data_IF_168248146321
#
_entry.id   IF_168248146321
#
_cell.length_a   1.000
_cell.length_b   1.000
_cell.length_c   1.000
_cell.angle_alpha   90.00
_cell.angle_beta   90.00
_cell.angle_gamma   90.00
#
_symmetry.space_group_name_H-M   'P 1'
#
loop_
_entity.id
_entity.type
_entity.pdbx_description
1 polymer ?
#
# COMPACT_ATOMS: atom_id res chain seq x y z
N UNK A 1 -3.86 -6.86 -26.40
CA UNK A 1 -3.62 -6.58 -24.91
C UNK A 1 -3.66 -5.82 -24.42
N UNK A 2 -4.48 -5.50 -22.88
CA UNK A 2 -5.03 -3.87 -22.59
C UNK A 2 -3.71 -3.55 -21.84
N UNK A 3 -3.59 -2.72 -22.82
CA UNK A 3 -2.25 -1.53 -21.79
C UNK A 3 -2.45 -0.38 -21.11
N UNK A 4 -3.58 -1.26 -20.42
CA UNK A 4 -3.95 -0.16 -18.69
C UNK A 4 -2.98 0.07 -17.65
N UNK A 5 -1.88 -1.11 -17.81
CA UNK A 5 -1.04 -1.56 -16.78
C UNK A 5 0.47 -1.38 -17.07
N UNK A 6 1.07 0.27 -16.54
CA UNK A 6 3.01 0.53 -16.92
C UNK A 6 3.77 -0.10 -16.07
N UNK A 7 4.60 -0.28 -16.61
CA UNK A 7 5.50 -0.43 -15.87
C UNK A 7 6.24 0.47 -15.46
N UNK A 8 6.83 1.52 -14.51
CA UNK A 8 7.93 2.56 -13.79
C UNK A 8 9.04 2.19 -13.01
N UNK A 9 9.85 2.42 -13.79
CA UNK A 9 11.42 2.71 -13.03
C UNK A 9 11.57 3.63 -12.69
N UNK A 10 12.46 3.98 -11.35
CA UNK A 10 13.15 5.33 -10.91
C UNK A 10 14.08 4.88 -9.58
N UNK A 11 14.89 4.93 -11.02
CA UNK A 11 16.37 4.40 -10.18
C UNK A 11 16.24 3.11 -9.50
N UNK A 12 16.32 2.48 -8.36
CA UNK A 12 16.28 1.08 -8.27
C UNK A 12 14.84 0.78 -7.90
N UNK A 13 13.97 1.96 -7.50
CA UNK A 13 12.47 1.16 -7.39
C UNK A 13 12.29 0.84 -9.03
N UNK A 14 10.87 -0.32 -9.12
CA UNK A 14 10.03 -0.69 -10.40
C UNK A 14 8.64 -1.26 -9.64
N UNK A 15 7.82 -0.56 -10.32
CA UNK A 15 6.37 -0.71 -9.54
C UNK A 15 5.60 -0.74 -10.80
N UNK A 16 4.12 -0.87 -10.59
CA UNK A 16 3.15 -0.82 -11.89
C UNK A 16 2.06 0.29 -11.54
N UNK A 17 1.95 0.90 -12.87
CA UNK A 17 0.71 1.88 -12.44
C UNK A 17 -0.08 1.30 -13.17
N UNK A 18 -1.89 2.22 -13.22
CA UNK A 18 -2.58 1.89 -14.47
C UNK A 18 -3.29 3.27 -14.67
N UNK A 19 -3.21 3.01 -16.10
CA UNK A 19 -3.56 4.52 -16.60
C UNK A 19 -5.04 5.18 -16.49
N UNK A 20 -5.98 3.98 -16.40
CA UNK A 20 -7.16 4.62 -15.70
C UNK A 20 -7.39 4.87 -14.29
N UNK A 21 -6.74 4.72 -13.48
CA UNK A 21 -6.78 5.68 -12.67
C UNK A 21 -5.73 6.80 -11.82
N UNK A 22 -6.50 7.92 -12.00
CA UNK A 22 -6.31 9.16 -12.18
C UNK A 22 -5.38 10.46 -11.11
N UNK A 23 -5.54 9.10 -9.80
CA UNK A 23 -4.86 9.79 -8.66
C UNK A 23 -3.19 8.87 -8.72
N UNK A 24 -2.45 9.14 -7.98
CA UNK A 24 -1.09 8.41 -7.16
C UNK A 24 -1.01 7.29 -6.80
N UNK A 25 -0.81 6.07 -7.39
CA UNK A 25 -0.45 5.18 -7.00
C UNK A 25 0.09 4.29 -7.67
N UNK A 26 0.51 3.08 -6.79
CA UNK A 26 1.56 2.11 -6.58
C UNK A 26 0.97 0.68 -6.89
N UNK A 27 1.39 -0.33 -7.71
CA UNK A 27 1.68 -1.37 -7.28
C UNK A 27 3.14 -1.94 -6.97
N UNK A 28 3.58 -1.94 -5.48
CA UNK A 28 5.37 -2.13 -5.90
C UNK A 28 6.05 -3.67 -6.11
N UNK A 29 7.06 -3.62 -6.33
CA UNK A 29 8.15 -4.76 -6.78
C UNK A 29 8.72 -5.21 -5.43
N UNK A 30 9.41 -6.05 -5.28
CA UNK A 30 10.68 -6.33 -4.09
C UNK A 30 12.04 -5.40 -4.97
N UNK A 31 12.02 -4.20 -5.43
CA UNK A 31 13.17 -3.96 -6.08
C UNK A 31 12.56 -2.55 -5.28
N UNK A 32 14.35 -1.56 -4.82
CA UNK A 32 14.06 -0.82 -4.47
C UNK A 32 14.64 -0.83 -3.38
N UNK A 33 14.31 -1.27 -2.36
CA UNK A 33 14.64 -0.93 -0.62
C UNK A 33 16.24 -1.75 -0.29
N UNK A 34 16.53 -1.26 1.08
CA UNK A 34 17.67 -1.49 2.11
C UNK A 34 17.73 -2.74 2.04
N UNK A 35 16.60 -3.59 2.53
CA UNK A 35 16.78 -4.78 3.16
C UNK A 35 17.46 -5.89 2.72
N UNK A 36 18.22 -6.97 2.89
CA UNK A 36 19.06 -7.47 3.03
C UNK A 36 18.71 -9.23 3.02
N UNK A 37 19.39 -10.64 2.81
CA UNK A 37 19.04 -11.91 2.57
C UNK A 37 17.78 -12.35 2.44
N UNK A 38 16.70 -12.90 2.87
CA UNK A 38 15.60 -13.12 2.70
C UNK A 38 14.67 -11.86 2.64
N UNK A 39 14.71 -10.87 2.84
CA UNK A 39 13.98 -9.58 2.75
C UNK A 39 14.57 -8.72 1.66
N UNK A 40 15.43 -9.14 0.87
CA UNK A 40 15.64 -8.54 -0.21
C UNK A 40 14.73 -8.01 -1.33
N UNK A 41 14.77 -6.51 -2.01
CA UNK A 41 15.41 -5.63 -1.20
C UNK A 41 14.16 -4.26 -0.45
N UNK A 42 12.92 -4.72 -0.61
CA UNK A 42 11.57 -3.54 -0.87
C UNK A 42 10.84 -4.51 0.27
N UNK A 43 11.20 -4.78 1.36
CA UNK A 43 10.55 -5.62 2.36
C UNK A 43 9.74 -4.15 3.15
N UNK A 44 8.34 -4.53 2.82
CA UNK A 44 7.69 -3.27 3.93
C UNK A 44 6.58 -3.73 4.97
N UNK A 45 6.71 -5.33 4.94
CA UNK A 45 6.22 -5.75 6.60
C UNK A 45 6.95 -6.15 7.68
N UNK A 46 6.81 -5.27 8.59
CA UNK A 46 7.26 -5.20 10.08
C UNK A 46 7.53 -6.56 10.65
N UNK A 47 6.71 -7.86 10.17
CA UNK A 47 6.90 -9.23 10.68
C UNK A 47 7.42 -10.14 10.06
N UNK A 48 8.48 -9.95 9.28
CA UNK A 48 9.16 -10.67 8.61
C UNK A 48 10.32 -11.07 8.74
N UNK A 49 11.14 -11.10 9.79
CA UNK A 49 12.01 -10.94 10.59
C UNK A 49 13.33 -10.56 9.94
N UNK A 50 12.97 -9.09 9.08
CA UNK A 50 13.50 -8.08 9.22
C UNK A 50 14.28 -7.60 10.11
N UNK A 51 15.17 -6.36 9.96
CA UNK A 51 15.34 -4.93 11.01
C UNK A 51 14.39 -3.89 10.47
N UNK A 52 13.61 -3.73 11.74
CA UNK A 52 12.92 -2.65 11.90
C UNK A 52 13.74 -1.52 11.05
N UNK A 53 14.83 -0.88 11.34
CA UNK A 53 15.21 0.10 10.88
C UNK A 53 14.86 0.02 9.37
N UNK A 54 15.68 -0.99 8.53
CA UNK A 54 15.35 -1.66 7.53
C UNK A 54 13.79 -1.37 6.47
N UNK A 55 12.90 -1.84 7.77
CA UNK A 55 11.47 -1.66 7.24
C UNK A 55 10.87 -0.15 6.84
N UNK A 56 11.85 0.69 8.01
CA UNK A 56 11.27 2.15 7.99
C UNK A 56 12.18 2.65 7.09
N UNK A 57 13.32 3.08 6.72
CA UNK A 57 13.75 2.95 6.05
C UNK A 57 13.03 2.67 4.45
N UNK A 58 12.86 1.66 4.30
CA UNK A 58 11.99 1.58 2.64
C UNK A 58 10.60 2.42 2.37
N UNK A 59 10.06 2.60 3.92
CA UNK A 59 8.95 3.15 3.88
C UNK A 59 9.59 5.30 3.11
N UNK A 60 10.79 5.69 3.96
CA UNK A 60 10.90 6.87 3.85
C UNK A 60 11.71 6.84 2.02
N UNK A 61 11.95 5.63 1.74
CA UNK A 61 12.41 5.59 0.13
C UNK A 61 11.26 5.43 -0.61
N UNK A 62 10.01 4.93 0.04
CA UNK A 62 9.07 4.71 -0.66
C UNK A 62 8.69 6.13 -1.19
N UNK A 63 8.51 7.14 -0.08
CA UNK A 63 7.47 8.35 0.01
C UNK A 63 8.13 8.66 -1.17
N UNK A 64 9.35 8.99 -1.05
CA UNK A 64 10.07 9.59 -1.62
C UNK A 64 10.33 9.84 -3.27
N UNK A 65 10.46 8.44 -3.68
CA UNK A 65 9.98 7.68 -4.77
C UNK A 65 8.52 8.24 -5.72
N UNK A 66 7.42 8.00 -4.69
CA UNK A 66 6.17 8.31 -5.35
C UNK A 66 6.09 9.62 -5.21
N UNK A 67 6.66 10.53 -3.87
CA UNK A 67 6.48 11.71 -3.79
C UNK A 67 5.17 11.86 -3.43
N UNK A 68 5.28 11.64 -1.83
CA UNK A 68 4.20 11.30 -1.13
C UNK A 68 5.03 11.59 0.45
N UNK A 69 4.41 11.73 1.11
CA UNK A 69 4.08 11.97 2.66
C UNK A 69 4.25 10.75 3.43
N UNK A 70 5.80 10.21 3.48
CA UNK A 70 5.20 9.14 4.35
C UNK A 70 5.01 8.84 5.56
N UNK A 71 5.04 10.08 6.24
CA UNK A 71 4.59 9.77 7.23
C UNK A 71 2.83 10.03 7.71
N UNK A 72 2.22 10.16 6.49
CA UNK A 72 0.66 10.31 6.30
C UNK A 72 0.55 9.12 5.60
N UNK A 73 1.72 7.89 5.10
CA UNK A 73 1.12 6.40 5.19
C UNK A 73 0.23 5.81 6.15
N UNK A 74 -0.83 5.18 6.08
CA UNK A 74 -1.60 4.57 6.83
C UNK A 74 -2.15 3.02 6.36
N UNK A 75 -1.77 2.22 7.01
CA UNK A 75 -1.45 0.58 6.53
C UNK A 75 -2.72 0.38 7.26
N UNK A 76 -3.68 -0.92 6.45
CA UNK A 76 -3.86 -2.54 6.47
C UNK A 76 -3.49 -2.81 7.69
N UNK A 77 -4.72 -3.90 8.62
CA UNK A 77 -3.89 -4.83 9.56
C UNK A 77 -5.05 -6.03 9.09
N UNK A 78 -4.33 -6.81 7.90
CA UNK A 78 -5.63 -7.48 7.16
C UNK A 78 -5.76 -8.93 7.72
N UNK A 79 -6.98 -9.23 7.91
CA UNK A 79 -7.20 -10.97 9.30
C UNK A 79 -8.10 -11.61 7.47
N UNK A 80 -8.16 -11.32 6.52
CA UNK A 80 -8.94 -12.05 5.81
C UNK A 80 -10.29 -12.39 6.30
N UNK A 81 -10.75 -11.22 6.37
CA UNK A 81 -12.38 -10.51 6.32
C UNK A 81 -12.91 -10.13 5.56
N UNK A 82 -13.50 -9.30 5.69
CA UNK A 82 -14.80 -8.07 4.70
C UNK A 82 -15.07 -6.88 5.26
N UNK A 83 -14.14 -6.74 6.49
CA UNK A 83 -14.17 -5.68 7.61
C UNK A 83 -13.19 -4.10 6.63
N UNK A 84 -14.21 -2.52 6.34
CA UNK A 84 -12.96 -2.10 5.74
C UNK A 84 -13.80 -0.65 6.80
N UNK A 85 -12.54 0.04 6.84
CA UNK A 85 -12.19 0.59 7.38
C UNK A 85 -11.89 2.29 7.01
N UNK A 86 -12.33 3.56 7.61
CA UNK A 86 -12.38 4.98 6.68
C UNK A 86 -11.18 5.15 7.30
N UNK A 87 -10.32 5.91 7.09
CA UNK A 87 -9.36 6.92 7.30
C UNK A 87 -9.91 8.20 7.24
N UNK A 88 -9.81 8.46 8.53
CA UNK A 88 -9.88 9.92 9.22
C UNK A 88 -8.84 10.71 9.35
N UNK A 89 -8.55 11.98 9.95
CA UNK A 89 -7.90 12.56 9.90
C UNK A 89 -6.84 12.24 11.44
N UNK A 90 -7.57 11.80 12.65
CA UNK A 90 -6.94 11.50 13.32
C UNK A 90 -6.72 9.54 13.46
N UNK A 91 -6.92 9.27 11.71
CA UNK A 91 -5.98 7.42 11.82
C UNK A 91 -5.05 7.97 10.65
N UNK A 92 -4.50 9.18 10.10
CA UNK A 92 -3.73 9.16 9.47
C UNK A 92 -2.34 8.79 10.26
N UNK A 93 -1.28 8.15 9.43
CA UNK A 93 -0.14 7.30 9.84
C UNK A 93 0.02 5.73 10.56
N UNK A 94 -1.46 5.54 10.32
CA UNK A 94 -1.94 4.34 11.55
C UNK A 94 -0.78 3.18 11.23
N UNK A 95 -0.40 2.39 12.17
CA UNK A 95 0.26 1.64 11.38
C UNK A 95 2.00 1.37 11.34
N UNK A 96 2.37 2.47 10.88
CA UNK A 96 3.40 3.11 10.73
C UNK A 96 4.17 4.43 11.71
N UNK A 97 3.53 5.18 12.02
CA UNK A 97 4.26 6.26 12.88
C UNK A 97 3.14 6.43 14.29
N UNK A 98 1.91 5.76 13.90
CA UNK A 98 0.67 5.52 15.37
C UNK A 98 0.90 3.84 15.12
N UNK A 99 0.32 3.50 16.52
CA UNK A 99 -0.23 2.19 16.87
C UNK A 99 -1.17 2.23 15.87
N UNK A 100 -1.29 0.35 15.76
CA UNK A 100 -2.45 0.12 15.12
C UNK A 100 -3.95 -0.60 15.72
N UNK A 101 -4.58 0.32 15.35
CA UNK A 101 -5.83 0.57 16.23
C UNK A 101 -7.34 -0.51 15.73
N UNK A 102 -6.92 -0.91 14.47
CA UNK A 102 -7.84 -1.82 13.53
C UNK A 102 -7.73 -2.84 13.28
N UNK A 103 -8.29 -4.00 12.41
CA UNK A 103 -8.11 -4.77 11.88
C UNK A 103 -9.11 -4.66 10.58
N UNK A 104 -8.56 -4.73 9.09
CA UNK A 104 -9.03 -4.11 7.88
C UNK A 104 -8.61 -4.80 6.61
N UNK A 105 -9.36 -5.58 6.13
CA UNK A 105 -9.21 -5.77 4.78
C UNK A 105 -9.03 -5.16 3.95
N UNK A 106 -10.20 -3.63 3.68
CA UNK A 106 -9.99 -2.74 3.27
C UNK A 106 -9.72 -1.39 4.32
N UNK A 107 -9.32 -0.32 3.40
CA UNK A 107 -9.37 0.50 3.96
C UNK A 107 -9.53 1.55 2.86
N UNK A 108 -10.39 2.34 3.04
CA UNK A 108 -10.93 4.01 2.01
C UNK A 108 -10.42 5.20 2.67
N UNK A 109 -9.85 6.35 2.04
CA UNK A 109 -10.34 7.72 2.11
C UNK A 109 -10.66 8.97 1.06
N UNK A 110 -11.24 9.79 1.84
CA UNK A 110 -11.91 10.87 1.24
C UNK A 110 -10.08 12.06 1.49
N UNK A 111 -9.53 12.08 2.36
CA UNK A 111 -8.43 12.98 2.68
C UNK A 111 -7.68 13.00 1.17
N UNK A 112 -7.54 14.64 1.19
CA UNK A 112 -6.24 14.72 -0.42
C UNK A 112 -4.45 14.27 0.80
N UNK A 113 -4.04 14.14 -0.20
CA UNK A 113 -2.54 13.59 0.40
C UNK A 113 -2.59 12.47 1.79
N UNK A 114 -2.88 11.31 1.44
CA UNK A 114 -2.87 10.30 2.60
C UNK A 114 -2.73 9.25 1.86
N UNK A 115 -1.67 8.69 1.66
CA UNK A 115 -1.16 7.41 0.99
C UNK A 115 -1.99 6.27 2.27
N UNK A 116 -2.39 5.54 1.66
CA UNK A 116 -3.20 4.39 2.04
C UNK A 116 -2.57 3.06 1.69
N UNK A 117 -2.09 2.09 2.32
CA UNK A 117 -1.36 0.96 2.01
C UNK A 117 -1.83 -0.30 2.37
N UNK A 118 -2.15 -1.66 1.56
CA UNK A 118 -2.26 -3.18 1.75
C UNK A 118 -0.97 -3.70 1.14
N UNK A 119 -1.08 -4.86 1.53
CA UNK A 119 -0.08 -5.85 1.47
C UNK A 119 -0.70 -7.26 0.69
N UNK A 120 0.22 -7.73 -0.16
CA UNK A 120 -0.33 -8.64 -0.66
C UNK A 120 1.07 -9.47 -1.60
N UNK A 121 0.78 -10.75 -1.28
CA UNK A 121 1.49 -12.17 -1.99
C UNK A 121 0.74 -12.54 -3.14
N UNK A 122 0.03 -13.33 -2.62
CA UNK A 122 -1.04 -14.44 -3.83
C UNK A 122 -2.45 -13.82 -3.68
N UNK A 123 -2.69 -12.93 -3.26
CA UNK A 123 -3.99 -12.69 -2.78
C UNK A 123 -4.01 -11.55 -3.77
N UNK A 124 -5.78 -11.61 -4.75
CA UNK A 124 -6.31 -10.38 -5.17
C UNK A 124 -6.41 -8.49 -4.24
N UNK A 125 -5.30 -7.80 -5.45
CA UNK A 125 -5.70 -6.70 -4.83
C UNK A 125 -6.50 -5.77 -5.67
N UNK A 126 -7.61 -4.92 -4.92
CA UNK A 126 -8.18 -3.80 -5.95
C UNK A 126 -8.17 -2.92 -5.30
N UNK A 127 -7.37 -1.89 -6.43
CA UNK A 127 -7.11 -0.38 -5.98
C UNK A 127 -8.56 0.43 -6.76
N UNK A 128 -9.09 1.17 -5.74
CA UNK A 128 -10.30 1.56 -6.51
C UNK A 128 -10.08 3.22 -6.16
N UNK A 129 -11.17 4.17 -6.85
CA UNK A 129 -10.95 5.60 -6.76
C UNK A 129 -12.12 5.94 -7.54
N UNK A 130 -12.97 7.08 -7.14
CA UNK A 130 -14.51 7.44 -7.42
C UNK A 130 -14.03 8.76 -7.25
N UNK A 131 -14.57 9.50 -9.01
CA UNK A 131 -13.84 11.24 -8.92
C UNK A 131 -14.78 11.49 -8.73
N UNK A 132 -16.30 11.31 -8.35
CA UNK A 132 -17.61 12.03 -7.50
C UNK A 132 -17.37 13.10 -6.47
N UNK A 133 -16.95 11.58 -5.75
CA UNK A 133 -16.20 11.90 -4.31
C UNK A 133 -14.79 12.30 -3.87
N UNK A 134 -13.87 11.99 -4.94
CA UNK A 134 -12.75 12.06 -4.53
C UNK A 134 -11.81 10.96 -3.92
N UNK A 135 -12.56 9.70 -3.52
CA UNK A 135 -12.49 8.73 -2.44
C UNK A 135 -11.62 7.67 -3.17
N UNK A 136 -10.79 7.45 -2.34
CA UNK A 136 -9.10 6.21 -2.79
C UNK A 136 -9.81 4.88 -2.12
N UNK A 137 -9.60 3.77 -2.46
CA UNK A 137 -9.47 2.67 -1.35
C UNK A 137 -8.20 1.47 -1.89
N UNK A 138 -8.38 0.88 -1.22
CA UNK A 138 -7.47 -0.54 -1.23
C UNK A 138 -8.38 -1.13 -0.97
N UNK A 139 -8.24 -2.43 -1.18
CA UNK A 139 -8.64 -3.91 -0.94
C UNK A 139 -7.96 -5.07 -1.08
N UNK A 140 -7.70 -6.30 0.22
CA UNK A 140 -7.20 -7.07 -0.15
C UNK A 140 -8.24 -8.42 -0.23
N UNK A 141 -8.05 -8.93 -1.08
CA UNK A 141 -8.96 -9.98 -1.10
C UNK A 141 -8.45 -11.72 -1.04
N UNK A 142 -8.98 -11.87 -0.17
CA UNK A 142 -8.48 -13.83 -0.59
C UNK A 142 -9.28 -14.43 -1.56
N UNK A 143 -8.83 -15.50 -1.52
CA UNK A 143 -8.99 -16.57 -2.49
C UNK A 143 -10.66 -17.53 -1.93
N UNK A 144 -10.95 -16.84 -0.48
CA UNK A 144 -12.32 -17.47 -0.61
C UNK A 144 -13.51 -16.70 -0.70
N UNK A 145 -13.24 -15.54 -1.07
CA UNK A 145 -13.85 -14.51 -1.39
C UNK A 145 -14.50 -14.16 -3.03
N UNK A 146 -13.81 -14.83 -3.73
CA UNK A 146 -14.07 -15.10 -5.20
C UNK A 146 -14.89 -16.05 -5.77
N UNK A 147 -15.38 -16.74 -4.77
CA UNK A 147 -16.62 -17.89 -5.63
C UNK A 147 -17.68 -16.87 -5.68
N UNK A 148 -17.81 -16.92 -7.14
CA UNK A 148 -18.97 -16.76 -7.84
C UNK A 148 -19.31 -17.83 -8.16
#
# INVERSE_FOLDING_TARGET
MNESMCRVQRGSFVYYTCRRIPVRHAFTTKFGGVSTGACESLNLGFNRGDELENVRENYRLLGETLGVDETRMTLTKQIHDTQVSVVTEDKVGMGLHRPMEWQSDAIVTALADTPIIGFYADCVVTLLYDPATHTAGVCHSGWRYWRL
#
